data_IF_474210772807
#
_entry.id   IF_474210772807
#
_cell.length_a   1.000
_cell.length_b   1.000
_cell.length_c   1.000
_cell.angle_alpha   90.00
_cell.angle_beta   90.00
_cell.angle_gamma   90.00
#
_symmetry.space_group_name_H-M   'P 1'
#
loop_
_entity.id
_entity.type
_entity.pdbx_description
1 polymer ?
#
# COMPACT_ATOMS: atom_id res chain seq x y z
N UNK A 1 17.72 5.47 0.02
CA UNK A 1 16.70 5.09 -0.72
C UNK A 1 17.70 5.35 -2.05
N UNK A 2 17.83 3.98 -3.01
CA UNK A 2 18.35 4.30 -4.33
C UNK A 2 17.64 5.06 -5.32
N UNK A 3 17.63 5.93 -6.35
CA UNK A 3 16.90 6.52 -6.87
C UNK A 3 16.83 5.62 -8.23
N UNK A 4 15.98 5.97 -9.28
CA UNK A 4 15.41 5.02 -10.15
C UNK A 4 15.46 5.99 -11.51
N UNK A 5 16.03 6.12 -12.54
CA UNK A 5 15.95 7.20 -13.50
C UNK A 5 14.94 6.73 -14.10
N UNK A 6 13.82 8.12 -15.11
CA UNK A 6 13.13 7.87 -15.59
C UNK A 6 13.51 8.92 -16.99
N UNK A 7 12.76 8.52 -18.01
CA UNK A 7 12.99 9.33 -19.50
C UNK A 7 11.29 9.25 -19.58
N UNK A 8 11.28 10.69 -19.99
CA UNK A 8 10.06 11.02 -20.50
C UNK A 8 10.10 11.08 -22.15
N UNK A 9 8.54 10.62 -22.51
CA UNK A 9 8.51 10.58 -23.91
C UNK A 9 9.18 11.98 -25.01
N UNK A 10 9.45 13.20 -24.24
CA UNK A 10 9.92 13.94 -24.99
C UNK A 10 11.46 13.85 -24.63
N UNK A 11 12.30 12.85 -24.15
CA UNK A 11 13.81 13.09 -24.23
C UNK A 11 14.24 13.47 -22.63
N UNK A 12 13.23 14.24 -22.12
CA UNK A 12 14.12 14.57 -20.89
C UNK A 12 14.10 13.65 -19.54
N UNK A 13 15.12 13.28 -18.58
CA UNK A 13 15.05 12.59 -17.73
C UNK A 13 15.31 13.05 -16.40
N UNK A 14 14.92 12.79 -15.66
CA UNK A 14 15.23 12.65 -13.78
C UNK A 14 15.36 11.54 -12.93
N UNK A 15 16.19 12.07 -12.32
CA UNK A 15 16.24 10.74 -11.05
C UNK A 15 15.53 10.92 -10.13
N UNK A 16 14.30 9.62 -9.74
CA UNK A 16 13.60 9.26 -8.90
C UNK A 16 14.04 8.98 -7.54
N UNK A 17 14.08 9.96 -6.41
CA UNK A 17 14.36 9.09 -4.90
C UNK A 17 13.29 8.75 -3.87
N UNK A 18 13.09 9.15 -2.94
CA UNK A 18 12.26 9.03 -1.65
C UNK A 18 11.03 10.09 -2.32
N UNK A 19 10.62 10.77 -2.97
CA UNK A 19 9.64 11.75 -4.13
C UNK A 19 8.65 10.67 -4.74
N UNK A 20 8.71 9.43 -4.70
CA UNK A 20 8.18 8.39 -5.24
C UNK A 20 7.10 7.94 -4.44
N UNK A 21 7.56 7.70 -3.14
CA UNK A 21 6.81 7.45 -2.10
C UNK A 21 5.47 8.59 -1.79
N UNK A 22 5.48 9.84 -1.90
CA UNK A 22 4.66 11.20 -1.53
C UNK A 22 3.48 11.07 -2.10
N UNK A 23 3.07 10.46 -3.09
CA UNK A 23 1.95 10.29 -3.80
C UNK A 23 1.49 8.81 -3.17
N UNK A 24 1.87 7.91 -2.78
CA UNK A 24 1.59 6.80 -2.30
C UNK A 24 1.34 6.88 -0.38
N UNK A 25 2.21 8.02 -0.15
CA UNK A 25 2.17 8.20 1.71
C UNK A 25 0.46 8.41 1.75
N UNK A 26 0.16 9.46 0.98
CA UNK A 26 -1.00 9.47 1.02
C UNK A 26 -2.69 8.76 1.37
N UNK A 27 -2.42 7.67 0.94
CA UNK A 27 -3.32 6.57 1.40
C UNK A 27 -3.09 5.65 2.92
N UNK A 28 -2.00 6.02 3.16
CA UNK A 28 -1.59 5.73 4.45
C UNK A 28 -2.05 6.71 6.24
N UNK A 29 -1.17 7.83 5.22
CA UNK A 29 -1.57 9.50 5.68
C UNK A 29 -2.76 10.11 5.05
N UNK A 30 -3.52 10.28 5.23
CA UNK A 30 -4.43 11.17 4.07
C UNK A 30 -4.11 12.83 4.43
N UNK A 31 -3.70 13.11 5.89
CA UNK A 31 -3.13 14.41 5.85
C UNK A 31 -2.02 14.98 5.26
N UNK A 32 -1.50 14.46 4.65
CA UNK A 32 -0.67 14.72 3.25
C UNK A 32 -1.07 15.43 1.81
N UNK A 33 -2.20 14.73 1.86
CA UNK A 33 -3.26 14.83 0.75
C UNK A 33 -3.55 16.41 0.31
N UNK A 34 -3.28 17.20 -0.28
CA UNK A 34 -3.72 18.93 -0.25
C UNK A 34 -4.89 18.59 -1.29
N UNK A 35 -5.82 19.68 -0.60
CA UNK A 35 -7.38 19.41 -1.19
C UNK A 35 -8.56 19.00 -0.90
N UNK A 36 -8.35 17.92 -0.38
CA UNK A 36 -9.18 17.10 0.39
C UNK A 36 -9.82 17.57 1.67
N UNK A 37 -10.77 18.79 1.56
CA UNK A 37 -10.78 18.88 2.91
C UNK A 37 -12.01 18.43 3.55
N UNK A 38 -12.15 17.35 4.49
CA UNK A 38 -12.47 16.48 4.94
C UNK A 38 -12.35 15.55 5.71
N UNK A 39 -12.90 15.41 7.43
CA UNK A 39 -12.40 14.98 8.26
C UNK A 39 -12.92 13.34 8.21
N UNK A 40 -13.51 12.86 7.73
CA UNK A 40 -13.89 11.37 7.47
C UNK A 40 -13.14 10.56 6.80
N UNK A 41 -12.13 11.06 5.94
CA UNK A 41 -11.31 10.28 5.02
C UNK A 41 -10.24 9.20 6.25
N UNK A 42 -9.88 7.86 6.38
CA UNK A 42 -9.34 7.17 7.26
C UNK A 42 -8.31 6.60 6.25
N UNK A 43 -7.06 6.68 6.85
CA UNK A 43 -5.85 5.90 5.93
C UNK A 43 -6.12 3.96 6.15
N UNK A 44 -5.70 3.58 4.98
CA UNK A 44 -5.63 2.24 4.64
C UNK A 44 -5.33 1.29 5.84
N UNK A 45 -4.37 1.89 6.95
CA UNK A 45 -4.70 1.01 8.04
C UNK A 45 -5.22 1.02 8.88
N UNK A 46 -6.32 1.87 9.03
CA UNK A 46 -7.20 2.00 9.91
C UNK A 46 -8.89 1.71 9.21
N UNK A 47 -9.10 1.61 8.61
CA UNK A 47 -9.75 1.14 7.59
C UNK A 47 -10.10 -0.68 7.54
N UNK A 48 -8.68 -1.09 7.47
CA UNK A 48 -8.26 -2.55 7.49
C UNK A 48 -8.70 -2.88 8.63
N UNK A 49 -8.22 -2.22 9.83
CA UNK A 49 -8.39 -2.43 11.73
C UNK A 49 -10.10 -2.40 11.48
N UNK A 50 -10.85 -1.29 11.15
CA UNK A 50 -12.19 -1.19 11.44
C UNK A 50 -12.87 -2.37 11.42
N UNK A 51 -12.96 -2.57 9.62
CA UNK A 51 -13.30 -3.52 8.62
C UNK A 51 -13.40 -5.01 9.53
N UNK A 52 -12.00 -5.51 9.70
CA UNK A 52 -11.44 -6.65 10.49
C UNK A 52 -12.35 -6.71 11.92
N UNK A 53 -12.70 -5.58 12.49
CA UNK A 53 -13.29 -5.18 13.70
C UNK A 53 -14.68 -5.43 13.71
N UNK A 54 -15.22 -5.13 12.59
CA UNK A 54 -16.60 -5.28 12.82
C UNK A 54 -17.34 -6.85 11.83
N UNK A 55 -16.13 -7.90 11.51
CA UNK A 55 -16.24 -9.14 11.19
C UNK A 55 -16.69 -9.78 12.42
N UNK A 56 -17.13 -11.55 12.54
CA UNK A 56 -17.67 -12.27 13.66
C UNK A 56 -16.23 -12.50 14.00
N UNK A 57 -16.01 -12.60 15.68
CA UNK A 57 -15.19 -13.12 16.81
C UNK A 57 -14.32 -14.04 16.13
N UNK A 58 -14.95 -15.29 15.25
CA UNK A 58 -14.75 -16.45 15.01
C UNK A 58 -14.11 -16.21 13.85
N UNK A 59 -14.43 -15.25 12.88
CA UNK A 59 -13.42 -15.42 11.60
C UNK A 59 -12.14 -13.86 11.18
N UNK A 60 -12.64 -13.30 12.62
CA UNK A 60 -11.31 -12.16 12.51
C UNK A 60 -9.85 -12.64 12.27
N UNK A 61 -9.34 -13.13 12.95
CA UNK A 61 -8.28 -14.28 12.57
C UNK A 61 -7.54 -14.87 11.61
N UNK A 62 -8.81 -15.45 10.86
CA UNK A 62 -8.38 -15.93 9.32
C UNK A 62 -8.64 -15.08 8.50
N UNK A 63 -9.66 -13.56 8.40
CA UNK A 63 -9.70 -12.55 8.08
C UNK A 63 -8.15 -11.23 7.82
N UNK A 64 -7.79 -11.60 8.86
CA UNK A 64 -6.34 -10.70 8.87
C UNK A 64 -5.43 -11.61 8.54
N UNK A 65 -5.39 -12.87 8.60
CA UNK A 65 -4.63 -13.51 8.02
C UNK A 65 -3.83 -13.81 6.76
N UNK A 66 -5.10 -13.62 5.94
CA UNK A 66 -5.57 -13.79 4.29
C UNK A 66 -4.62 -12.68 4.04
N UNK A 67 -4.38 -11.53 4.84
CA UNK A 67 -4.00 -9.87 4.27
C UNK A 67 -2.72 -9.87 3.94
N UNK A 68 -1.71 -10.72 5.03
CA UNK A 68 -0.22 -10.39 4.83
C UNK A 68 0.12 -11.57 3.67
N UNK A 69 2.06 -11.23 3.25
CA UNK A 69 2.50 -12.54 2.71
C UNK A 69 3.95 -12.97 3.31
N UNK A 70 3.59 -14.36 3.54
CA UNK A 70 4.45 -14.87 4.95
C UNK A 70 5.84 -15.00 4.43
N UNK A 71 7.05 -14.69 4.82
CA UNK A 71 8.37 -14.76 4.52
C UNK A 71 8.51 -15.94 3.54
N UNK A 72 7.68 -17.10 4.04
CA UNK A 72 8.20 -18.54 3.33
C UNK A 72 6.69 -18.49 2.07
N UNK A 73 6.04 -17.85 2.01
CA UNK A 73 5.12 -18.21 0.82
C UNK A 73 5.80 -16.89 -0.21
N UNK A 74 6.48 -15.85 0.35
CA UNK A 74 7.47 -15.11 -0.90
C UNK A 74 8.67 -16.28 -1.27
N UNK A 75 9.67 -16.78 -0.34
CA UNK A 75 10.56 -17.77 -0.64
C UNK A 75 10.61 -18.44 -2.00
N UNK A 76 8.79 -19.20 -1.34
CA UNK A 76 8.59 -20.13 -2.24
C UNK A 76 7.72 -19.76 -3.94
N UNK A 77 7.04 -18.82 -3.94
CA UNK A 77 6.25 -17.92 -4.88
C UNK A 77 7.47 -17.02 -5.55
N UNK A 78 8.24 -16.30 -5.08
CA UNK A 78 8.94 -15.00 -5.36
C UNK A 78 7.69 -13.93 -5.38
N UNK A 79 8.31 -12.79 -6.64
CA UNK A 79 7.16 -11.83 -6.43
C UNK A 79 5.62 -12.38 -6.95
N UNK A 80 5.81 -13.67 -7.41
CA UNK A 80 4.51 -13.74 -8.53
C UNK A 80 3.44 -13.48 -6.98
N UNK A 81 3.85 -14.05 -6.39
CA UNK A 81 2.58 -14.32 -4.91
C UNK A 81 1.75 -12.79 -4.91
N UNK A 82 2.69 -11.63 -4.99
CA UNK A 82 2.14 -10.01 -4.62
C UNK A 82 1.48 -9.98 -5.25
N UNK A 83 1.66 -10.00 -7.09
CA UNK A 83 0.61 -10.00 -8.09
C UNK A 83 -0.42 -10.87 -7.48
N UNK A 84 -0.49 -12.29 -7.17
CA UNK A 84 -1.67 -13.03 -6.82
C UNK A 84 -2.93 -12.06 -5.97
N UNK A 85 -1.98 -11.24 -4.68
CA UNK A 85 -2.71 -11.28 -3.99
C UNK A 85 -3.36 -9.59 -3.92
N UNK A 86 -2.22 -9.15 -4.55
CA UNK A 86 -2.62 -7.64 -4.67
C UNK A 86 -3.35 -7.16 -6.55
N UNK A 87 -4.04 -7.60 -6.71
CA UNK A 87 -4.23 -7.12 -8.18
C UNK A 87 -4.67 -5.44 -8.45
#
# INVERSE_FOLDING_TARGET
>A
MPTVHYEFPNGYNCDFGAERLKIPEGLFDPSNVKGLSGNTMLGVSHVVTTSVGMCDIDIRPGTFQQMWISKQEYEEGGKQCVERKCP
#
